data_IF_153543634754
#
_entry.id   IF_153543634754
#
_cell.length_a   1.000
_cell.length_b   1.000
_cell.length_c   1.000
_cell.angle_alpha   90.00
_cell.angle_beta   90.00
_cell.angle_gamma   90.00
#
_symmetry.space_group_name_H-M   'P 1'
#
loop_
_entity.id
_entity.type
_entity.pdbx_description
1 polymer ?
#
# COMPACT_ATOMS: atom_id res chain seq x y z
N UNK A 1 33.23 27.46 16.15
CA UNK A 1 31.97 26.68 15.48
C UNK A 1 31.77 25.37 15.84
N UNK A 2 30.74 25.29 16.49
CA UNK A 2 30.48 23.59 17.22
C UNK A 2 30.21 22.95 15.32
N UNK A 3 30.86 21.52 15.72
CA UNK A 3 31.38 20.72 14.48
C UNK A 3 29.95 19.91 14.13
N UNK A 4 29.72 19.79 13.06
CA UNK A 4 27.92 18.95 12.36
C UNK A 4 28.50 17.87 13.57
N UNK A 5 26.96 17.67 14.12
CA UNK A 5 26.93 15.98 14.91
C UNK A 5 25.55 15.61 13.89
N UNK A 6 25.67 14.41 13.38
CA UNK A 6 24.24 14.26 12.34
C UNK A 6 23.36 13.05 13.56
N UNK A 7 23.95 13.32 14.84
CA UNK A 7 22.73 12.74 16.15
C UNK A 7 22.08 14.14 16.64
N UNK A 8 22.49 15.21 16.65
CA UNK A 8 21.80 16.53 16.89
C UNK A 8 21.20 17.53 15.91
N UNK A 9 22.12 17.64 14.67
CA UNK A 9 22.06 18.67 13.95
C UNK A 9 20.80 18.23 12.77
N UNK A 10 19.90 18.94 12.53
CA UNK A 10 18.94 18.94 11.25
C UNK A 10 19.98 18.46 9.94
N UNK A 11 19.67 17.40 9.00
CA UNK A 11 20.37 16.85 7.73
C UNK A 11 19.58 16.31 6.98
N UNK A 12 19.77 16.25 5.82
CA UNK A 12 18.95 15.28 4.91
C UNK A 12 19.87 14.13 4.50
N UNK A 13 19.22 12.95 4.19
CA UNK A 13 19.85 11.70 3.38
C UNK A 13 19.31 11.49 1.82
N UNK A 14 20.26 11.04 1.32
CA UNK A 14 19.98 10.70 0.08
C UNK A 14 18.94 9.14 -0.41
N UNK A 15 18.01 8.79 -0.72
CA UNK A 15 17.90 8.12 -1.34
C UNK A 15 17.82 7.47 -2.38
N UNK A 16 19.02 6.43 -3.09
CA UNK A 16 19.45 5.88 -4.35
C UNK A 16 18.22 5.34 -5.32
N UNK A 17 17.41 5.08 -4.39
CA UNK A 17 16.58 3.95 -5.58
C UNK A 17 15.10 4.97 -5.90
N UNK A 18 15.08 5.94 -5.20
CA UNK A 18 14.43 6.94 -5.53
C UNK A 18 14.64 8.32 -5.65
N UNK A 19 15.60 8.46 -6.39
CA UNK A 19 16.38 10.11 -6.36
C UNK A 19 16.09 11.14 -5.47
N UNK A 20 15.55 10.73 -4.52
CA UNK A 20 15.14 11.43 -3.75
C UNK A 20 15.99 11.64 -2.18
N UNK A 21 15.50 13.02 -1.34
CA UNK A 21 16.21 13.04 0.05
C UNK A 21 14.78 13.22 1.17
N UNK A 22 15.99 12.34 2.07
CA UNK A 22 14.68 12.22 3.74
C UNK A 22 15.28 13.36 4.67
N UNK A 23 14.28 14.72 5.17
CA UNK A 23 14.81 15.47 6.07
C UNK A 23 14.74 14.77 7.11
N UNK A 24 16.10 14.52 7.83
CA UNK A 24 16.03 13.95 9.22
C UNK A 24 16.01 15.64 10.42
N UNK A 25 14.91 15.66 10.89
CA UNK A 25 15.22 15.84 12.53
C UNK A 25 14.97 15.73 13.82
N UNK A 26 16.42 15.42 14.38
CA UNK A 26 16.81 14.59 15.73
C UNK A 26 15.82 14.75 16.50
N UNK A 27 15.29 15.88 17.21
CA UNK A 27 14.54 16.17 18.14
C UNK A 27 13.05 16.49 17.97
N UNK A 28 12.31 16.26 17.13
CA UNK A 28 11.45 16.80 16.75
C UNK A 28 10.01 16.27 16.98
N UNK A 29 10.43 15.12 17.35
CA UNK A 29 9.28 13.70 18.14
C UNK A 29 9.58 14.46 19.97
N UNK A 30 10.05 14.91 20.38
CA UNK A 30 10.47 15.86 21.53
C UNK A 30 9.20 16.92 21.87
N UNK A 31 8.60 17.46 20.35
CA UNK A 31 7.02 18.07 20.87
C UNK A 31 6.26 17.35 21.52
N UNK A 32 5.66 18.21 22.43
CA UNK A 32 3.98 17.64 22.79
C UNK A 32 3.13 17.09 21.79
N UNK A 33 2.65 15.73 21.67
CA UNK A 33 1.63 15.05 21.28
C UNK A 33 0.40 15.56 21.76
N UNK A 34 -0.50 16.18 20.78
CA UNK A 34 -2.10 16.26 21.58
C UNK A 34 -3.25 15.75 20.63
N UNK A 35 -2.38 15.17 19.25
CA UNK A 35 -3.42 14.24 18.12
C UNK A 35 -3.63 12.78 18.20
N UNK A 36 -3.75 12.53 17.15
CA UNK A 36 -4.93 11.22 17.47
C UNK A 36 -3.57 10.03 18.33
N UNK A 37 -4.53 9.52 18.77
CA UNK A 37 -4.26 7.88 19.47
C UNK A 37 -4.34 6.60 18.70
N UNK A 38 -3.51 5.70 18.02
CA UNK A 38 -3.89 4.96 17.35
C UNK A 38 -4.12 3.90 18.97
N UNK A 39 -5.68 3.23 17.75
CA UNK A 39 -5.83 1.76 18.70
C UNK A 39 -5.33 0.75 18.51
N UNK A 40 -4.47 -0.02 19.44
CA UNK A 40 -3.95 -1.20 19.22
C UNK A 40 -4.71 -2.35 18.45
N UNK A 41 -4.55 -3.06 17.82
CA UNK A 41 -5.33 -4.31 17.47
C UNK A 41 -5.07 -5.20 18.64
N UNK A 42 -6.11 -5.85 19.19
CA UNK A 42 -6.07 -6.73 20.65
C UNK A 42 -7.01 -8.05 20.32
N UNK A 43 -7.17 -7.99 18.56
CA UNK A 43 -7.94 -9.42 18.65
C UNK A 43 -7.65 -10.74 18.31
N UNK A 44 -8.03 -11.57 19.16
CA UNK A 44 -8.10 -12.79 18.93
C UNK A 44 -8.83 -13.39 18.04
N UNK A 45 -8.22 -13.63 16.96
CA UNK A 45 -9.16 -14.00 15.39
C UNK A 45 -9.28 -15.46 15.37
N UNK A 46 -10.95 -15.99 15.20
CA UNK A 46 -10.80 -17.15 15.14
C UNK A 46 -10.13 -18.02 13.73
N UNK A 47 -9.54 -19.35 13.72
CA UNK A 47 -8.95 -19.87 12.63
C UNK A 47 -9.63 -19.92 11.55
N UNK A 48 -10.87 -19.42 11.86
CA UNK A 48 -11.68 -19.89 10.53
C UNK A 48 -13.46 -18.89 10.58
N UNK A 49 -13.72 -17.95 10.15
CA UNK A 49 -14.94 -17.44 10.21
C UNK A 49 -15.43 -17.36 9.35
N UNK A 50 -16.74 -17.65 9.10
CA UNK A 50 -17.87 -18.15 8.11
C UNK A 50 -18.59 -16.74 7.24
N UNK A 51 -18.18 -15.98 7.88
CA UNK A 51 -18.54 -14.62 6.81
C UNK A 51 -17.35 -13.62 6.12
N UNK A 52 -16.07 -14.54 6.52
CA UNK A 52 -15.01 -13.71 6.02
C UNK A 52 -14.83 -14.05 4.19
N UNK A 53 -14.60 -13.91 3.47
CA UNK A 53 -14.58 -13.55 2.15
C UNK A 53 -13.27 -14.30 1.52
N UNK A 54 -12.29 -14.32 2.12
CA UNK A 54 -11.20 -14.57 2.28
C UNK A 54 -10.66 -16.14 2.78
N UNK A 55 -11.67 -16.71 3.23
CA UNK A 55 -11.69 -17.86 3.84
C UNK A 55 -11.96 -19.48 2.92
N UNK A 56 -11.20 -20.27 3.42
CA UNK A 56 -11.53 -21.66 2.45
C UNK A 56 -13.19 -21.88 2.49
N UNK A 57 -13.73 -22.43 1.52
CA UNK A 57 -14.64 -22.99 1.44
C UNK A 57 -16.15 -21.98 1.63
N UNK A 58 -15.47 -20.58 2.21
CA UNK A 58 -16.79 -19.15 2.14
C UNK A 58 -16.66 -18.66 0.83
N UNK A 59 -17.85 -17.77 0.49
CA UNK A 59 -18.22 -18.08 -0.66
C UNK A 59 -17.73 -16.11 -0.49
N UNK A 60 -17.34 -15.70 -1.75
CA UNK A 60 -16.96 -13.96 -2.08
C UNK A 60 -17.59 -13.28 -1.84
N UNK A 61 -17.62 -12.15 -1.87
CA UNK A 61 -18.13 -11.28 -2.25
C UNK A 61 -19.13 -11.22 -3.70
N UNK A 62 -18.93 -11.63 -4.43
CA UNK A 62 -18.92 -11.90 -6.10
C UNK A 62 -19.77 -12.98 -6.20
N UNK A 63 -20.17 -13.75 -5.26
CA UNK A 63 -21.12 -15.18 -4.84
C UNK A 63 -20.53 -16.36 -5.67
N UNK A 64 -18.59 -16.11 -5.60
CA UNK A 64 -17.75 -17.56 -6.49
C UNK A 64 -17.37 -18.03 -4.94
N UNK A 65 -16.98 -19.40 -4.99
CA UNK A 65 -16.95 -20.03 -3.72
C UNK A 65 -15.34 -20.40 -3.79
N UNK A 66 -14.98 -20.10 -2.57
CA UNK A 66 -13.28 -20.48 -2.56
C UNK A 66 -13.23 -21.85 -2.23
N UNK A 67 -11.78 -22.87 -2.74
CA UNK A 67 -11.59 -23.87 -2.47
C UNK A 67 -11.41 -24.15 -1.29
N UNK A 68 -11.50 -25.08 -0.94
CA UNK A 68 -10.87 -26.03 0.54
C UNK A 68 -9.36 -26.10 0.76
N UNK A 69 -8.82 -24.87 0.21
CA UNK A 69 -7.22 -24.65 0.30
C UNK A 69 -7.21 -25.16 1.91
N UNK A 70 -5.80 -25.41 1.89
CA UNK A 70 -4.78 -25.94 3.07
C UNK A 70 -3.53 -25.07 3.10
N UNK A 71 -2.94 -24.32 2.33
CA UNK A 71 -1.97 -23.44 2.06
C UNK A 71 -2.34 -22.26 1.46
N UNK A 72 -1.21 -21.45 0.31
CA UNK A 72 -1.71 -20.52 -0.01
C UNK A 72 -3.09 -20.59 -1.45
N UNK A 73 -3.59 -19.55 -1.02
CA UNK A 73 -4.60 -19.47 -2.05
C UNK A 73 -4.75 -18.21 -3.03
N UNK A 74 -4.24 -18.46 -4.61
CA UNK A 74 -4.25 -17.24 -5.30
C UNK A 74 -5.26 -16.91 -5.97
N UNK A 75 -6.46 -15.76 -6.25
CA UNK A 75 -6.81 -16.17 -7.13
C UNK A 75 -7.32 -14.60 -7.72
N UNK A 76 -8.14 -14.14 -8.96
CA UNK A 76 -8.30 -12.69 -9.77
C UNK A 76 -8.87 -12.26 -9.23
N UNK A 77 -8.44 -10.45 -8.65
CA UNK A 77 -9.05 -9.72 -7.83
C UNK A 77 -10.66 -9.65 -8.39
N UNK A 78 -11.67 -9.79 -7.77
CA UNK A 78 -12.90 -9.51 -7.42
C UNK A 78 -13.19 -8.28 -8.27
N UNK A 79 -12.26 -7.01 -8.22
CA UNK A 79 -12.50 -5.82 -8.32
C UNK A 79 -11.20 -5.51 -8.67
N UNK A 80 -10.15 -5.81 -9.74
CA UNK A 80 -9.39 -5.72 -10.30
C UNK A 80 -8.74 -3.91 -10.88
N UNK A 81 -7.77 -3.34 -10.15
CA UNK A 81 -7.40 -2.31 -10.39
C UNK A 81 -6.98 -2.06 -11.79
N UNK A 82 -6.95 -3.21 -12.92
CA UNK A 82 -6.38 -3.22 -13.71
C UNK A 82 -6.93 -4.42 -14.95
N UNK A 83 -7.35 -4.10 -16.14
CA UNK A 83 -7.91 -5.42 -16.45
C UNK A 83 -6.50 -5.56 -17.81
N UNK A 84 -6.70 -6.48 -18.43
CA UNK A 84 -5.77 -7.11 -19.20
C UNK A 84 -6.13 -6.55 -21.25
N UNK A 85 -7.56 -6.29 -21.31
CA UNK A 85 -8.29 -5.49 -22.14
C UNK A 85 -8.49 -4.63 -22.28
N UNK A 86 -7.57 -3.45 -21.12
CA UNK A 86 -8.23 -2.02 -21.20
C UNK A 86 -8.11 -1.55 -22.65
N UNK A 87 -8.81 -0.83 -23.25
CA UNK A 87 -8.20 -0.05 -24.22
C UNK A 87 -7.11 0.54 -24.40
N UNK A 88 -6.51 1.12 -25.83
CA UNK A 88 -5.72 2.04 -25.41
C UNK A 88 -6.05 3.53 -25.44
N UNK A 89 -5.42 4.47 -24.61
CA UNK A 89 -5.68 5.68 -24.22
C UNK A 89 -4.74 6.03 -25.51
N UNK A 90 -5.45 7.77 -25.91
CA UNK A 90 -5.25 8.22 -27.11
C UNK A 90 -4.12 8.93 -26.51
N UNK A 91 -3.29 8.55 -27.99
CA UNK A 91 -1.42 9.49 -27.62
C UNK A 91 -2.05 11.34 -27.82
N UNK A 92 -1.01 11.76 -26.60
CA UNK A 92 -1.42 13.47 -26.98
C UNK A 92 0.09 13.73 -26.86
N UNK A 93 0.21 15.27 -27.32
CA UNK A 93 1.41 15.57 -27.15
C UNK A 93 1.68 16.67 -26.23
N UNK A 94 0.07 17.29 -25.90
CA UNK A 94 -0.01 18.55 -24.88
C UNK A 94 0.78 18.41 -23.73
N UNK A 95 1.89 19.95 -23.57
CA UNK A 95 2.81 19.21 -22.61
C UNK A 95 2.08 19.77 -21.51
N UNK A 96 0.95 19.65 -20.73
CA UNK A 96 0.17 19.60 -19.34
C UNK A 96 -0.61 18.76 -19.43
N UNK A 97 -1.56 18.45 -20.54
CA UNK A 97 -2.22 17.30 -20.24
C UNK A 97 -1.86 16.54 -21.01
N UNK A 98 -1.44 14.94 -20.80
CA UNK A 98 -1.45 14.11 -20.48
C UNK A 98 -2.16 12.20 -20.17
N UNK A 99 -2.58 11.36 -20.42
CA UNK A 99 -2.65 10.05 -20.21
C UNK A 99 -2.07 9.37 -20.87
N UNK A 100 -2.46 7.96 -20.30
CA UNK A 100 -1.04 6.82 -20.79
C UNK A 100 -1.60 5.36 -20.80
N UNK A 101 -1.93 4.61 -21.72
CA UNK A 101 -2.59 3.41 -21.33
C UNK A 101 -1.95 2.75 -20.47
N UNK A 102 -2.52 2.01 -19.73
CA UNK A 102 -2.81 0.99 -18.21
C UNK A 102 -3.45 0.17 -18.34
N UNK A 103 -2.13 -1.24 -18.39
CA UNK A 103 -3.01 -2.79 -18.50
C UNK A 103 -2.47 -3.67 -17.53
N UNK A 104 -3.17 -4.65 -16.76
CA UNK A 104 -2.64 -5.41 -16.29
C UNK A 104 -3.80 -6.81 -15.55
N UNK A 105 -3.39 -7.27 -14.46
CA UNK A 105 -4.06 -7.87 -13.70
C UNK A 105 -4.13 -7.89 -12.00
N UNK A 106 -5.23 -8.01 -11.13
CA UNK A 106 -4.68 -8.19 -9.97
C UNK A 106 -5.05 -9.56 -9.02
N UNK A 107 -3.78 -9.87 -8.98
CA UNK A 107 -4.02 -11.28 -8.45
C UNK A 107 -2.87 -11.55 -6.77
#
# INVERSE_FOLDING_TARGET
MTPFNPIDHPHRRYNPLTGQWVLVSPHRAKRPWQGAQETPSQQMLPAHDPDCFLCAGNTRVTGDKNPDYKGTYVFTNDFAALMADTPDAPDSHDPLMRCQSARGTSR
#
